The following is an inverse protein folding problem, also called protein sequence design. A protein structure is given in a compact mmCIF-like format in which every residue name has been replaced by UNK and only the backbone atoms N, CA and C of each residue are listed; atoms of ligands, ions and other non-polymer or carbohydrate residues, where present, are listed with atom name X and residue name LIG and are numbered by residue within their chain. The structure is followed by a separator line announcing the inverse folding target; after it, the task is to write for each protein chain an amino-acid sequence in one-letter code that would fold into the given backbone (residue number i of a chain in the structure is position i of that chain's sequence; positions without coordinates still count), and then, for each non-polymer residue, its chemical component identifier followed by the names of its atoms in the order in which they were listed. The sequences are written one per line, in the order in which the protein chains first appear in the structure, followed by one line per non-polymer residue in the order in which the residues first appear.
data_IF_261560456553
#
_entry.id   IF_261560456553
#
_cell.length_a   1.000
_cell.length_b   1.000
_cell.length_c   1.000
_cell.angle_alpha   90.00
_cell.angle_beta   90.00
_cell.angle_gamma   90.00
#
_symmetry.space_group_name_H-M   'P 1'
#
loop_
_entity.id
_entity.type
_entity.pdbx_description
1 polymer ?
#
# COMPACT_ATOMS: atom_id res chain seq x y z
N UNK A 1 -11.10 -19.79 -0.27
CA UNK A 1 -11.49 -19.73 0.00
C UNK A 1 -11.94 -18.82 0.72
N UNK A 2 -11.49 -19.00 0.49
CA UNK A 2 -11.76 -17.93 1.19
C UNK A 2 -12.27 -17.47 1.56
N UNK A 3 -11.95 -17.70 2.14
CA UNK A 3 -12.17 -17.27 2.26
C UNK A 3 -12.48 -16.38 2.76
N UNK A 4 -12.44 -16.51 2.93
CA UNK A 4 -13.25 -16.20 3.21
C UNK A 4 -13.35 -15.90 3.67
N UNK A 5 -12.92 -15.76 4.00
CA UNK A 5 -12.68 -15.60 4.93
C UNK A 5 -12.63 -14.74 5.89
N UNK A 6 -12.58 -15.00 5.69
CA UNK A 6 -12.40 -14.13 6.09
C UNK A 6 -12.67 -13.85 6.67
N UNK A 7 -12.51 -14.40 7.21
CA UNK A 7 -12.81 -13.83 7.64
C UNK A 7 -12.52 -12.69 8.04
N UNK A 8 -12.30 -12.98 7.65
CA UNK A 8 -12.69 -11.97 8.48
C UNK A 8 -12.13 -11.55 9.33
N UNK A 9 -11.52 -11.55 9.21
CA UNK A 9 -10.85 -10.88 10.23
C UNK A 9 -11.08 -9.87 10.80
N UNK A 10 -11.54 -9.94 11.52
CA UNK A 10 -11.55 -8.74 12.65
C UNK A 10 -9.88 -7.66 12.89
N UNK A 11 -9.06 -8.63 12.31
CA UNK A 11 -7.93 -7.82 12.71
C UNK A 11 -6.93 -7.88 11.39
N UNK A 12 -6.94 -6.76 10.91
CA UNK A 12 -5.99 -6.25 10.03
C UNK A 12 -4.45 -6.85 10.31
N UNK A 13 -3.57 -7.35 9.44
CA UNK A 13 -2.62 -7.87 9.64
C UNK A 13 -1.78 -6.64 8.61
N UNK A 14 -0.35 -6.75 8.70
CA UNK A 14 0.52 -5.60 8.29
C UNK A 14 1.77 -6.51 7.74
N UNK A 15 1.83 -6.94 6.63
CA UNK A 15 2.57 -7.81 5.95
C UNK A 15 3.77 -6.90 5.61
N UNK A 16 5.21 -7.00 5.99
CA UNK A 16 5.99 -6.16 5.66
C UNK A 16 7.29 -6.84 4.40
N UNK A 17 7.24 -6.54 3.51
CA UNK A 17 7.56 -6.96 2.26
C UNK A 17 8.67 -6.59 1.96
N UNK A 18 10.16 -6.93 0.90
CA UNK A 18 11.26 -6.20 0.46
C UNK A 18 11.02 -6.77 -0.61
N UNK A 19 9.90 -6.13 -1.63
CA UNK A 19 10.10 -6.51 -2.91
C UNK A 19 10.64 -6.14 -3.92
N UNK A 20 11.62 -7.79 -4.90
CA UNK A 20 12.73 -7.01 -5.69
C UNK A 20 12.29 -8.13 -6.62
N UNK A 21 10.87 -8.01 -7.38
CA UNK A 21 10.37 -8.51 -8.08
C UNK A 21 8.88 -8.28 -8.82
N UNK A 22 8.40 -8.37 -9.73
CA UNK A 22 6.61 -8.55 -10.21
C UNK A 22 6.44 -9.31 -9.06
N UNK A 23 6.63 -10.61 -9.16
CA UNK A 23 6.05 -11.76 -8.09
C UNK A 23 6.12 -11.02 -6.82
N UNK A 24 6.62 -10.14 -6.58
CA UNK A 24 6.21 -9.50 -5.00
C UNK A 24 5.05 -8.70 -5.04
N UNK A 25 5.05 -8.00 -6.36
CA UNK A 25 3.96 -6.62 -6.20
C UNK A 25 2.57 -7.71 -6.47
N UNK A 26 2.69 -8.59 -7.17
CA UNK A 26 1.47 -9.40 -7.02
C UNK A 26 1.16 -10.10 -5.90
N UNK A 27 1.93 -10.66 -5.01
CA UNK A 27 1.78 -11.09 -3.93
C UNK A 27 1.39 -9.24 -3.06
N UNK A 28 1.91 -8.85 -3.40
CA UNK A 28 0.89 -7.72 -2.23
C UNK A 28 -0.13 -7.33 -2.65
N UNK A 29 -0.44 -6.72 -4.18
CA UNK A 29 -1.97 -6.79 -4.43
C UNK A 29 -2.99 -7.71 -4.00
N UNK A 30 -2.38 -8.81 -3.87
CA UNK A 30 -3.71 -9.82 -3.16
C UNK A 30 -3.55 -9.76 -2.08
N UNK A 31 -3.10 -9.50 -1.28
CA UNK A 31 -3.00 -9.29 0.24
C UNK A 31 -3.83 -8.19 0.63
N UNK A 32 -3.50 -7.12 -0.90
CA UNK A 32 -4.39 -5.43 -0.38
C UNK A 32 -5.49 -5.54 -0.78
N UNK A 33 -5.99 -6.85 -1.44
CA UNK A 33 -7.59 -7.10 -1.98
C UNK A 33 -7.72 -8.32 -0.84
N UNK A 34 -7.56 -8.57 -0.03
CA UNK A 34 -7.86 -9.31 1.15
C UNK A 34 -8.20 -8.51 2.29
N UNK A 35 -7.80 -7.04 1.96
CA UNK A 35 -8.06 -6.34 3.11
C UNK A 35 -7.11 -5.71 4.28
N UNK A 36 -6.00 -6.48 3.69
CA UNK A 36 -4.89 -6.35 4.39
C UNK A 36 -4.15 -5.28 4.36
N UNK A 37 -3.26 -4.73 5.06
CA UNK A 37 -1.82 -3.92 4.79
C UNK A 37 -0.76 -4.17 4.25
N UNK A 38 -0.13 -3.49 3.61
CA UNK A 38 1.48 -4.71 2.85
C UNK A 38 2.61 -2.87 3.24
N UNK A 39 3.31 -3.53 3.74
CA UNK A 39 4.52 -2.52 3.78
C UNK A 39 5.74 -2.61 3.25
N UNK A 40 5.98 -2.02 2.10
CA UNK A 40 7.63 -2.09 1.49
C UNK A 40 8.40 -1.75 1.79
N UNK A 41 9.43 -2.24 2.39
CA UNK A 41 11.13 -1.38 2.42
C UNK A 41 11.67 -1.78 1.18
N UNK A 42 12.16 -0.37 0.91
CA UNK A 42 12.57 -0.61 -0.98
C UNK A 42 14.01 -0.19 -0.64
N UNK A 43 14.49 -0.24 0.75
CA UNK A 43 16.05 0.32 0.95
C UNK A 43 17.05 -0.77 -0.01
N UNK A 44 17.59 -0.13 -0.20
CA UNK A 44 18.89 -1.00 -1.48
C UNK A 44 18.34 -1.45 -2.65
N UNK A 45 17.42 -1.18 -3.21
CA UNK A 45 16.67 -1.36 -4.01
C UNK A 45 17.27 -0.37 -5.16
N UNK A 46 17.87 -0.84 -6.32
CA UNK A 46 17.85 0.22 -7.60
C UNK A 46 16.67 1.47 -7.52
N UNK A 47 17.05 2.81 -7.48
CA UNK A 47 16.05 3.91 -7.59
C UNK A 47 14.96 3.26 -8.38
N UNK A 48 15.59 3.54 -9.83
CA UNK A 48 14.31 3.07 -10.86
C UNK A 48 13.65 1.93 -10.84
N UNK A 49 14.39 0.60 -10.25
CA UNK A 49 13.52 -0.27 -9.64
C UNK A 49 12.24 -0.68 -8.98
N UNK A 50 12.84 0.63 -7.39
CA UNK A 50 11.99 0.49 -6.44
C UNK A 50 10.91 1.80 -7.31
N UNK A 51 11.06 2.88 -7.98
CA UNK A 51 10.42 3.53 -8.49
C UNK A 51 9.04 3.20 -9.19
N UNK A 52 9.56 2.30 -10.22
CA UNK A 52 8.36 1.21 -11.13
C UNK A 52 7.78 0.36 -9.96
N UNK A 53 8.52 -0.47 -9.02
CA UNK A 53 7.63 -1.40 -7.91
C UNK A 53 6.48 -0.05 -7.44
N UNK A 54 6.37 0.83 -7.10
CA UNK A 54 5.79 1.65 -6.20
C UNK A 54 4.81 1.99 -6.68
N UNK A 55 5.32 2.61 -8.07
CA UNK A 55 4.09 3.09 -8.86
C UNK A 55 2.87 2.05 -9.55
N UNK A 56 3.61 1.22 -9.75
CA UNK A 56 2.79 0.11 -10.41
C UNK A 56 1.77 -0.61 -8.84
N UNK A 57 2.42 -0.53 -7.94
CA UNK A 57 1.38 -1.18 -6.48
C UNK A 57 0.31 0.32 -6.10
N UNK A 58 1.27 1.65 -6.50
CA UNK A 58 0.05 2.63 -6.46
C UNK A 58 -0.91 2.67 -7.22
N UNK A 59 -0.73 2.65 -8.68
CA UNK A 59 -1.92 2.38 -9.60
C UNK A 59 -2.91 1.34 -9.48
N UNK A 60 -2.64 0.01 -8.41
CA UNK A 60 -3.17 -0.30 -8.02
C UNK A 60 -4.28 -0.98 -7.10
N UNK A 61 -3.44 -0.25 -5.69
CA UNK A 61 -3.83 0.52 -4.88
C UNK A 61 -4.99 1.70 -4.82
N UNK A 62 -4.79 2.51 -6.17
CA UNK A 62 -6.01 3.24 -6.49
C UNK A 62 -7.12 2.40 -6.99
N UNK A 63 -7.30 1.91 -8.05
CA UNK A 63 -8.26 0.69 -8.28
C UNK A 63 -9.18 0.31 -7.33
N UNK A 64 -8.54 -0.11 -6.25
CA UNK A 64 -8.54 -0.84 -4.73
C UNK A 64 -9.71 0.28 -3.85
N UNK A 65 -9.36 1.80 -4.29
CA UNK A 65 -9.70 2.87 -3.58
C UNK A 65 -8.90 2.26 -1.92
N UNK A 66 -7.61 2.65 -2.08
CA UNK A 66 -6.97 2.28 -1.27
C UNK A 66 -6.12 3.35 -0.71
N UNK A 67 -5.06 3.61 -0.08
CA UNK A 67 -4.45 4.79 0.06
C UNK A 67 -2.76 4.55 0.74
N UNK A 68 -1.75 5.38 0.23
CA UNK A 68 -0.93 4.65 0.97
C UNK A 68 -0.28 6.10 1.59
N UNK A 69 1.20 5.67 2.48
CA UNK A 69 1.33 6.84 3.23
C UNK A 69 2.81 6.18 3.17
N UNK A 70 3.85 7.65 3.23
CA UNK A 70 4.95 7.35 3.12
C UNK A 70 5.59 7.15 4.61
N UNK A 71 6.20 6.27 5.14
CA UNK A 71 6.49 6.32 6.59
C UNK A 71 7.63 6.18 6.70
N UNK A 72 8.82 6.55 5.85
CA UNK A 72 10.31 6.97 5.63
C UNK A 72 11.03 7.04 4.54
N UNK A 73 12.09 7.28 4.40
CA UNK A 73 12.67 7.38 2.99
C UNK A 73 12.36 6.16 2.18
N UNK A 74 12.35 4.99 2.23
CA UNK A 74 12.05 4.27 1.06
C UNK A 74 11.09 2.96 1.91
N UNK A 75 10.35 3.87 2.72
CA UNK A 75 9.42 2.42 3.31
C UNK A 75 8.15 3.32 3.17
N UNK A 76 6.77 2.10 2.80
CA UNK A 76 5.60 2.67 2.22
C UNK A 76 4.40 1.77 2.93
N UNK A 77 3.63 2.59 3.46
CA UNK A 77 2.74 1.78 3.83
C UNK A 77 1.45 1.94 2.61
N UNK A 78 1.11 1.01 2.63
CA UNK A 78 -0.27 0.52 1.69
C UNK A 78 -1.27 -0.18 2.24
N UNK A 79 -2.84 1.03 2.31
CA UNK A 79 -4.03 0.66 3.33
C UNK A 79 -5.12 -0.01 1.82
N UNK A 80 -5.60 -0.86 2.18
CA UNK A 80 -6.98 -0.93 1.56
C UNK A 80 -8.26 0.20 2.38
N UNK A 81 -9.21 0.40 1.29
CA UNK A 81 -10.30 1.64 1.80
C UNK A 81 -10.12 1.15 3.28
N UNK A 82 -10.22 0.18 4.09
CA UNK A 82 -11.43 -0.06 5.14
C UNK A 82 -10.31 0.30 6.63
N UNK A 83 -8.85 0.42 6.42
CA UNK A 83 -8.10 1.06 7.08
C UNK A 83 -7.93 2.29 7.00
N UNK A 84 -8.00 2.72 8.11
CA UNK A 84 -7.06 4.30 8.03
C UNK A 84 -5.94 3.89 8.99
N UNK A 85 -4.90 5.27 8.27
CA UNK A 85 -3.25 5.25 8.83
C UNK A 85 -3.41 6.93 9.49
N UNK A 86 -2.95 7.28 10.48
CA UNK A 86 -2.10 8.34 11.09
C UNK A 86 -1.01 8.64 11.46
N UNK A 87 -0.41 9.69 10.52
CA UNK A 87 1.02 9.57 10.94
C UNK A 87 1.30 11.08 11.49
N UNK A 88 1.79 10.64 12.93
CA UNK A 88 1.88 11.73 13.61
C UNK A 88 3.58 12.19 13.29
N UNK A 89 3.61 13.70 13.28
CA UNK A 89 4.65 14.44 13.06
C UNK A 89 5.03 15.14 11.66
N UNK A 90 3.79 14.51 10.72
CA UNK A 90 4.39 14.16 9.09
C UNK A 90 2.85 15.05 8.67
N UNK A 91 2.19 15.77 9.94
CA UNK A 91 0.82 16.22 9.63
C UNK A 91 0.66 17.15 7.84
N UNK A 92 1.67 17.60 7.55
CA UNK A 92 1.45 18.48 6.90
C UNK A 92 1.47 17.73 5.50
N UNK A 93 1.45 16.53 5.31
CA UNK A 93 1.71 16.42 4.44
C UNK A 93 0.64 14.99 4.67
N UNK A 94 0.26 14.85 4.77
CA UNK A 94 -0.28 13.91 4.66
C UNK A 94 -1.00 13.48 2.96
N UNK A 95 -0.60 13.36 3.02
CA UNK A 95 -0.86 12.92 1.93
C UNK A 95 -0.99 12.50 1.25
N UNK A 96 -0.79 12.59 0.77
CA UNK A 96 -1.36 11.75 -0.12
C UNK A 96 -1.64 11.02 -0.37
N UNK A 97 -2.42 11.07 -0.68
CA UNK A 97 -3.06 10.29 -0.37
C UNK A 97 -3.89 9.94 -1.78
N UNK A 98 -4.32 9.24 -2.27
CA UNK A 98 -4.33 9.30 -3.17
C UNK A 98 -6.05 9.29 -3.21
N UNK A 99 -5.82 9.69 -2.44
CA UNK A 99 -7.21 10.28 -2.47
C UNK A 99 -7.75 11.21 -3.03
N UNK A 100 -6.91 11.50 -3.24
CA UNK A 100 -7.50 12.12 -3.75
C UNK A 100 -7.93 12.00 -4.58
N UNK A 101 -7.74 11.36 -5.02
CA UNK A 101 -8.52 11.72 -5.35
C UNK A 101 -9.01 12.94 -5.97
N UNK A 102 -9.37 12.17 -5.25
CA UNK A 102 -10.14 13.10 -5.62
C UNK A 102 -10.19 13.39 -6.74
N UNK A 103 -9.82 13.09 -7.36
CA UNK A 103 -9.62 13.24 -7.96
C UNK A 103 -10.15 12.90 -9.00
N UNK A 104 -10.22 12.95 -9.02
CA UNK A 104 -10.73 12.56 -9.54
C UNK A 104 -11.41 13.51 -10.28
N UNK A 105 -11.20 13.69 -9.97
CA UNK A 105 -12.23 14.44 -10.68
C UNK A 105 -11.81 14.99 -11.92
N UNK A 106 -11.25 14.36 -11.68
CA UNK A 106 -10.63 14.48 -12.49
C UNK A 106 -11.24 14.99 -13.21
#
# INVERSE_FOLDING_TARGET
MNNLFFTQNAFPHVYSMQPDSWEAVEKAVEILKSGQIVLFNLEGLPTSLAQRLTDFTSGCLCALAGHQVAIGRDVYLFCPPNVKVSVSGLEEHPQVTVESHDPVEV
#
